data_IF_825180185156
#
_entry.id   IF_825180185156
#
_cell.length_a   1.000
_cell.length_b   1.000
_cell.length_c   1.000
_cell.angle_alpha   90.00
_cell.angle_beta   90.00
_cell.angle_gamma   90.00
#
_symmetry.space_group_name_H-M   'P 1'
#
loop_
_entity.id
_entity.type
_entity.pdbx_description
1 polymer ?
#
# COMPACT_ATOMS: atom_id res chain seq x y z
N UNK A 1 -15.74 25.48 -8.59
CA UNK A 1 -15.65 24.18 -8.35
C UNK A 1 -14.68 23.22 -7.98
N UNK A 2 -14.97 22.06 -7.30
CA UNK A 2 -14.63 21.19 -6.60
C UNK A 2 -13.85 20.27 -7.51
N UNK A 3 -12.57 20.44 -7.71
CA UNK A 3 -11.62 19.27 -8.72
C UNK A 3 -12.18 17.83 -8.67
N UNK A 4 -12.48 17.37 -7.47
CA UNK A 4 -13.40 16.11 -7.25
C UNK A 4 -14.51 16.06 -7.96
N UNK A 5 -15.60 16.90 -8.15
CA UNK A 5 -16.34 16.85 -8.86
C UNK A 5 -16.22 16.87 -10.21
N UNK A 6 -15.20 17.31 -10.85
CA UNK A 6 -15.01 17.68 -12.33
C UNK A 6 -14.24 15.49 -12.43
N UNK A 7 -13.90 15.69 -11.72
CA UNK A 7 -13.30 13.80 -12.32
C UNK A 7 -14.35 12.83 -12.39
N UNK A 8 -15.38 13.45 -11.15
CA UNK A 8 -16.50 12.34 -10.45
C UNK A 8 -17.10 12.33 -12.24
N UNK A 9 -17.03 13.33 -12.91
CA UNK A 9 -18.31 13.27 -14.36
C UNK A 9 -17.60 13.08 -15.40
N UNK A 10 -16.11 12.83 -15.44
CA UNK A 10 -14.80 12.58 -16.16
C UNK A 10 -15.34 11.00 -16.83
N UNK A 11 -15.36 10.33 -15.23
CA UNK A 11 -14.93 8.98 -15.12
C UNK A 11 -15.89 8.20 -15.92
N UNK A 12 -16.88 8.52 -15.44
CA UNK A 12 -17.39 8.08 -16.68
C UNK A 12 -17.90 7.25 -18.06
N UNK A 13 -17.47 8.70 -18.53
CA UNK A 13 -17.14 9.08 -19.84
C UNK A 13 -16.22 8.26 -20.55
N UNK A 14 -15.00 7.60 -19.76
CA UNK A 14 -13.88 6.71 -20.37
C UNK A 14 -14.78 5.20 -20.04
N UNK A 15 -13.56 4.28 -21.17
CA UNK A 15 -13.60 3.49 -21.27
C UNK A 15 -13.42 2.71 -20.10
N UNK A 16 -14.09 1.02 -20.24
CA UNK A 16 -13.56 0.68 -19.16
C UNK A 16 -11.97 -0.10 -18.51
N UNK A 17 -11.55 -0.48 -19.80
CA UNK A 17 -9.63 -0.40 -19.71
C UNK A 17 -9.23 1.03 -18.45
N UNK A 18 -9.70 2.23 -19.20
CA UNK A 18 -9.15 3.27 -18.55
C UNK A 18 -9.38 3.40 -17.52
N UNK A 19 -10.16 3.36 -16.92
CA UNK A 19 -11.21 3.47 -15.66
C UNK A 19 -10.20 2.44 -14.51
N UNK A 20 -9.78 1.65 -14.89
CA UNK A 20 -8.98 0.14 -14.22
C UNK A 20 -7.79 1.13 -14.00
N UNK A 21 -7.13 1.32 -15.37
CA UNK A 21 -5.62 2.31 -15.15
C UNK A 21 -5.98 3.38 -13.68
N UNK A 22 -6.78 4.27 -14.19
CA UNK A 22 -7.18 5.50 -13.05
C UNK A 22 -7.33 4.45 -11.82
N UNK A 23 -8.00 3.87 -11.52
CA UNK A 23 -8.30 3.06 -10.25
C UNK A 23 -6.86 2.76 -9.67
N UNK A 24 -5.75 1.66 -10.54
CA UNK A 24 -4.46 1.06 -10.05
C UNK A 24 -3.75 2.72 -9.70
N UNK A 25 -3.88 3.46 -10.53
CA UNK A 25 -2.99 4.64 -10.09
C UNK A 25 -3.22 5.34 -8.83
N UNK A 26 -4.76 5.12 -8.39
CA UNK A 26 -5.19 5.89 -7.21
C UNK A 26 -4.57 4.97 -6.15
N UNK A 27 -4.65 3.63 -5.98
CA UNK A 27 -3.91 2.52 -5.19
C UNK A 27 -2.65 2.88 -4.75
N UNK A 28 -1.57 2.78 -5.92
CA UNK A 28 -0.52 3.23 -6.28
C UNK A 28 -0.19 4.70 -4.96
N UNK A 29 -0.77 5.84 -6.01
CA UNK A 29 -0.58 6.87 -4.96
C UNK A 29 -1.19 7.07 -3.71
N UNK A 30 -1.98 6.35 -3.33
CA UNK A 30 -2.75 6.57 -1.89
C UNK A 30 -1.32 5.43 -0.89
N UNK A 31 -0.99 4.16 -1.78
CA UNK A 31 -0.01 3.31 -1.25
C UNK A 31 1.19 3.74 -0.91
N UNK A 32 1.95 4.82 -1.95
CA UNK A 32 3.03 6.13 -1.81
C UNK A 32 2.82 6.89 -0.56
N UNK A 33 1.66 7.05 -0.53
CA UNK A 33 1.90 7.94 0.98
C UNK A 33 1.57 7.47 1.96
N UNK A 34 1.63 5.85 2.07
CA UNK A 34 1.34 5.45 3.51
C UNK A 34 2.83 5.37 3.81
N UNK A 35 3.12 5.91 5.38
CA UNK A 35 4.20 6.35 6.18
C UNK A 35 3.71 4.69 7.19
N UNK A 36 5.25 3.76 7.28
CA UNK A 36 4.67 3.11 8.76
C UNK A 36 4.97 3.47 9.82
N UNK A 37 3.59 3.28 10.77
CA UNK A 37 3.44 4.18 11.90
C UNK A 37 4.38 3.72 12.82
N UNK A 38 4.72 4.32 13.62
CA UNK A 38 5.96 4.04 14.93
C UNK A 38 5.89 2.93 15.66
N UNK A 39 4.58 2.38 15.55
CA UNK A 39 4.24 1.00 15.97
C UNK A 39 4.55 -0.33 15.07
N UNK A 40 4.53 -0.28 13.74
CA UNK A 40 5.24 -1.08 13.03
C UNK A 40 6.66 -1.08 13.06
N UNK A 41 7.05 0.31 12.54
CA UNK A 41 8.87 0.39 12.89
C UNK A 41 9.25 -0.67 13.76
N UNK A 42 8.99 0.20 15.18
CA UNK A 42 9.18 -0.26 16.49
C UNK A 42 9.47 -2.19 16.44
N UNK A 43 8.13 -2.96 16.00
CA UNK A 43 7.84 -4.13 15.90
C UNK A 43 9.13 -4.41 14.55
N UNK A 44 9.84 -3.94 13.56
CA UNK A 44 10.28 -4.47 12.51
C UNK A 44 11.78 -4.07 13.06
N UNK A 45 11.91 -3.94 14.17
CA UNK A 45 13.46 -3.49 14.68
C UNK A 45 13.42 -4.28 15.47
N UNK A 46 12.26 -4.95 16.46
CA UNK A 46 12.34 -5.93 17.18
C UNK A 46 12.78 -6.89 16.85
N UNK A 47 11.86 -7.45 15.68
CA UNK A 47 12.09 -8.54 14.87
C UNK A 47 13.21 -8.43 14.08
N UNK A 48 14.40 -7.75 13.48
CA UNK A 48 15.81 -7.36 13.11
C UNK A 48 16.69 -7.80 14.64
N UNK A 49 16.11 -7.72 15.97
CA UNK A 49 16.99 -7.78 16.86
C UNK A 49 17.04 -9.47 16.96
N UNK A 50 15.79 -9.68 17.23
CA UNK A 50 15.58 -10.92 17.45
C UNK A 50 16.20 -12.28 16.25
N UNK A 51 15.96 -11.92 15.14
CA UNK A 51 16.44 -12.54 13.99
C UNK A 51 17.98 -12.87 14.11
N UNK A 52 18.57 -11.84 14.36
CA UNK A 52 20.21 -11.14 14.60
C UNK A 52 20.57 -12.04 16.41
N UNK A 53 19.98 -12.38 17.10
CA UNK A 53 19.55 -12.76 18.09
C UNK A 53 19.49 -14.42 17.85
N UNK A 54 19.41 -14.71 16.29
CA UNK A 54 18.96 -16.25 16.51
C UNK A 54 17.79 -17.02 16.86
N UNK A 55 17.05 -15.56 17.18
CA UNK A 55 15.66 -15.90 18.00
C UNK A 55 14.10 -15.93 16.75
N UNK A 56 14.56 -16.74 16.16
CA UNK A 56 13.63 -17.05 15.10
C UNK A 56 12.98 -18.86 14.83
N UNK A 57 11.45 -18.47 14.04
CA UNK A 57 11.55 -20.22 14.01
C UNK A 57 11.40 -19.79 12.12
N UNK A 58 11.98 -21.09 11.48
CA UNK A 58 11.55 -21.06 10.00
C UNK A 58 10.55 -22.37 9.69
N UNK A 59 9.80 -22.19 8.98
CA UNK A 59 9.06 -23.28 8.44
C UNK A 59 9.76 -24.24 7.57
N UNK A 60 9.87 -25.94 8.77
CA UNK A 60 10.35 -27.01 7.67
C UNK A 60 9.77 -27.32 6.77
N UNK A 61 9.75 -27.37 5.08
CA UNK A 61 9.22 -28.38 4.54
C UNK A 61 9.46 -29.91 5.04
N UNK A 62 8.15 -30.79 4.81
CA UNK A 62 8.18 -31.90 4.97
C UNK A 62 8.01 -32.50 4.14
#
# INVERSE_FOLDING_TARGET
MSTVKEIQTAIPNLPREEVEQIRQWIDDYLEDQLELSDEVEAKLDQSRAEIAAGRYTTRQPK
#
